data_IF_224401564225
#
_entry.id   IF_224401564225
#
_cell.length_a   1.000
_cell.length_b   1.000
_cell.length_c   1.000
_cell.angle_alpha   90.00
_cell.angle_beta   90.00
_cell.angle_gamma   90.00
#
_symmetry.space_group_name_H-M   'P 1'
#
loop_
_entity.id
_entity.type
_entity.pdbx_description
1 polymer ?
#
# COMPACT_ATOMS: atom_id res chain seq x y z
N UNK A 1 1.63 18.30 5.20
CA UNK A 1 0.37 19.78 5.44
C UNK A 1 -0.49 18.66 4.41
N UNK A 2 -1.57 18.43 5.61
CA UNK A 2 -2.95 17.32 5.46
C UNK A 2 -3.44 18.15 4.45
N UNK A 3 -4.34 17.35 3.32
CA UNK A 3 -5.05 17.42 2.37
C UNK A 3 -6.33 18.04 3.04
N UNK A 4 -6.93 19.14 2.33
CA UNK A 4 -7.92 20.11 2.98
C UNK A 4 -9.08 19.04 2.73
N UNK A 5 -9.88 19.02 3.91
CA UNK A 5 -11.08 18.70 3.91
C UNK A 5 -12.31 18.73 3.01
N UNK A 6 -12.27 19.96 2.83
CA UNK A 6 -13.38 20.23 1.52
C UNK A 6 -13.34 19.34 0.17
N UNK A 7 -12.86 18.67 -0.52
CA UNK A 7 -12.22 17.82 -1.76
C UNK A 7 -12.74 16.56 -0.90
N UNK A 8 -12.10 16.20 0.06
CA UNK A 8 -12.14 14.58 0.65
C UNK A 8 -14.19 14.95 1.16
N UNK A 9 -14.58 15.85 1.40
CA UNK A 9 -16.19 15.92 1.75
C UNK A 9 -16.61 15.90 -0.07
N UNK A 10 -16.46 16.83 -0.71
CA UNK A 10 -16.93 16.57 -2.66
C UNK A 10 -16.81 15.04 -2.67
N UNK A 11 -15.75 14.10 -2.20
CA UNK A 11 -15.37 12.89 -3.04
C UNK A 11 -17.04 11.99 -2.29
N UNK A 12 -16.81 12.40 -1.07
CA UNK A 12 -17.82 11.43 -0.41
C UNK A 12 -19.36 11.72 -1.05
N UNK A 13 -19.73 12.92 -1.06
CA UNK A 13 -20.61 13.50 -1.84
C UNK A 13 -21.06 12.95 -3.54
N UNK A 14 -19.94 13.17 -4.05
CA UNK A 14 -19.59 12.56 -5.47
C UNK A 14 -20.14 11.01 -5.33
N UNK A 15 -19.18 10.47 -4.27
CA UNK A 15 -20.02 9.04 -4.05
C UNK A 15 -21.18 8.46 -3.78
N UNK A 16 -22.61 9.41 -3.28
CA UNK A 16 -23.90 9.62 -3.70
C UNK A 16 -23.99 9.66 -1.68
N UNK A 17 -23.02 10.07 -0.84
CA UNK A 17 -23.42 10.70 0.61
C UNK A 17 -24.35 12.00 0.22
N UNK A 18 -25.33 11.79 0.88
CA UNK A 18 -26.38 12.71 1.13
C UNK A 18 -26.29 13.52 2.05
N UNK A 19 -25.61 13.44 3.27
CA UNK A 19 -25.09 13.71 4.56
C UNK A 19 -23.21 13.29 4.74
N UNK A 20 -22.60 14.25 5.02
CA UNK A 20 -21.48 13.73 5.66
C UNK A 20 -20.77 14.35 6.81
N UNK A 21 -20.63 13.14 7.77
CA UNK A 21 -20.38 13.90 8.97
C UNK A 21 -18.20 14.61 9.15
N UNK A 22 -18.25 15.84 9.87
CA UNK A 22 -16.82 15.93 9.83
C UNK A 22 -15.63 14.66 9.96
N UNK A 23 -16.43 13.86 11.10
CA UNK A 23 -15.23 12.89 11.40
C UNK A 23 -15.27 11.83 10.34
N UNK A 24 -16.32 11.42 9.64
CA UNK A 24 -16.46 10.81 8.69
C UNK A 24 -15.32 10.99 7.39
N UNK A 25 -15.48 12.62 7.02
CA UNK A 25 -14.40 13.36 5.91
C UNK A 25 -13.13 13.17 6.36
N UNK A 26 -12.81 13.33 7.94
CA UNK A 26 -11.52 13.62 8.53
C UNK A 26 -10.67 12.09 8.14
N UNK A 27 -11.52 11.08 8.77
CA UNK A 27 -11.54 9.45 8.68
C UNK A 27 -10.83 9.20 7.30
N UNK A 28 -12.02 9.56 6.08
CA UNK A 28 -11.27 9.44 4.58
C UNK A 28 -9.82 10.40 4.77
N UNK A 29 -9.70 11.72 4.96
CA UNK A 29 -8.68 12.32 4.87
C UNK A 29 -7.57 11.65 4.96
N UNK A 30 -7.45 10.76 5.84
CA UNK A 30 -6.33 10.08 6.49
C UNK A 30 -5.73 8.71 6.09
N UNK A 31 -6.98 8.27 5.66
CA UNK A 31 -6.45 6.92 4.95
C UNK A 31 -5.97 7.57 3.65
N UNK A 32 -6.78 8.55 2.77
CA UNK A 32 -6.24 8.23 1.51
C UNK A 32 -4.63 9.34 1.58
N UNK A 33 -4.39 9.91 2.69
CA UNK A 33 -2.92 10.53 3.13
C UNK A 33 -2.09 9.41 3.21
N UNK A 34 -2.38 8.72 4.13
CA UNK A 34 -1.65 7.24 4.47
C UNK A 34 -0.91 6.52 3.04
N UNK A 35 -2.12 6.13 2.37
CA UNK A 35 -2.22 5.60 1.01
C UNK A 35 -1.50 6.48 -0.36
N UNK A 36 -1.60 7.84 -0.32
CA UNK A 36 -1.23 8.22 -1.19
C UNK A 36 0.84 8.70 -0.99
N UNK A 37 0.52 8.62 0.88
CA UNK A 37 2.59 8.92 1.48
C UNK A 37 3.20 7.46 1.13
N UNK A 38 2.58 6.46 0.67
CA UNK A 38 3.05 5.38 0.30
C UNK A 38 3.15 5.08 -0.76
N UNK A 39 2.14 5.45 -2.06
CA UNK A 39 2.53 5.39 -3.33
C UNK A 39 3.91 6.47 -3.47
N UNK A 40 3.90 7.67 -2.95
CA UNK A 40 4.95 8.91 -3.24
C UNK A 40 6.30 7.99 -2.65
N UNK A 41 6.32 7.01 -1.73
CA UNK A 41 7.53 6.48 -1.14
C UNK A 41 8.23 5.74 -2.66
N UNK A 42 6.96 4.75 -2.77
CA UNK A 42 6.99 3.89 -4.26
C UNK A 42 7.98 4.34 -5.16
N UNK A 43 6.96 5.67 -5.86
CA UNK A 43 7.34 6.05 -6.99
C UNK A 43 8.77 6.63 -6.65
N UNK A 44 9.39 7.75 -5.42
CA UNK A 44 10.83 7.81 -5.38
C UNK A 44 11.67 6.93 -5.22
N UNK A 45 11.46 5.44 -4.68
CA UNK A 45 12.14 4.62 -5.22
C UNK A 45 12.76 3.95 -6.17
N UNK A 46 11.60 4.26 -7.59
CA UNK A 46 11.83 3.86 -8.63
C UNK A 46 12.35 5.30 -9.17
N UNK A 47 12.23 6.11 -8.69
CA UNK A 47 13.23 7.08 -9.31
C UNK A 47 14.19 7.01 -9.10
N UNK A 48 14.62 7.04 -8.07
CA UNK A 48 16.24 7.57 -7.84
C UNK A 48 16.63 5.60 -8.48
N UNK A 49 16.18 4.31 -8.58
CA UNK A 49 16.53 3.28 -9.00
C UNK A 49 16.96 3.91 -10.36
N UNK A 50 16.39 4.39 -11.11
CA UNK A 50 16.73 4.97 -12.38
C UNK A 50 17.72 5.79 -12.87
N UNK A 51 18.34 6.30 -11.22
CA UNK A 51 19.45 7.65 -11.59
C UNK A 51 19.20 8.70 -11.98
N UNK A 52 17.50 8.92 -11.85
CA UNK A 52 16.93 10.16 -12.29
C UNK A 52 16.70 10.63 -10.77
N UNK A 53 16.41 12.34 -11.13
CA UNK A 53 16.11 13.10 -9.35
C UNK A 53 14.83 13.70 -9.22
N UNK A 54 13.96 13.66 -10.75
CA UNK A 54 12.43 14.21 -11.10
C UNK A 54 12.03 13.04 -11.27
N UNK A 55 10.57 13.42 -10.12
CA UNK A 55 9.94 12.04 -10.20
C UNK A 55 8.61 12.52 -11.08
N UNK A 56 8.66 11.60 -12.34
CA UNK A 56 7.64 11.67 -13.47
C UNK A 56 6.20 10.73 -13.34
N UNK A 57 5.40 11.23 -14.17
CA UNK A 57 3.95 10.54 -14.26
C UNK A 57 3.85 9.26 -14.39
N UNK A 58 5.23 8.63 -14.91
CA UNK A 58 5.10 7.13 -15.15
C UNK A 58 5.62 6.37 -13.69
N UNK A 59 6.31 7.20 -12.96
CA UNK A 59 6.54 6.68 -11.54
C UNK A 59 5.68 6.56 -10.79
N UNK A 60 4.57 7.49 -10.87
CA UNK A 60 3.80 7.81 -9.73
C UNK A 60 2.35 6.66 -10.39
N UNK A 61 2.91 6.69 -11.78
CA UNK A 61 1.62 5.56 -12.35
C UNK A 61 1.97 3.83 -12.22
N UNK A 62 3.24 3.63 -11.95
CA UNK A 62 3.90 2.35 -11.59
C UNK A 62 3.77 2.06 -10.01
N UNK A 63 3.44 3.35 -8.95
CA UNK A 63 3.69 2.75 -7.59
C UNK A 63 2.90 2.05 -7.29
N UNK A 64 1.00 2.21 -7.38
CA UNK A 64 -0.09 1.15 -7.05
C UNK A 64 0.61 -0.23 -7.42
N UNK A 65 1.08 -0.64 -8.66
CA UNK A 65 1.17 -1.48 -9.09
C UNK A 65 1.95 -2.72 -7.94
N UNK A 66 3.55 -1.87 -8.03
CA UNK A 66 4.66 -2.60 -7.27
C UNK A 66 4.19 -2.63 -5.66
N UNK A 67 3.31 -1.59 -5.40
CA UNK A 67 2.92 -2.21 -3.67
C UNK A 67 2.17 -3.36 -3.54
N UNK A 68 1.33 -3.71 -4.49
CA UNK A 68 0.47 -4.66 -4.96
C UNK A 68 1.56 -5.70 -4.83
N UNK A 69 2.23 -5.97 -6.53
CA UNK A 69 2.92 -7.16 -6.13
C UNK A 69 4.19 -7.26 -5.17
N UNK A 70 4.51 -6.36 -4.31
CA UNK A 70 5.11 -6.65 -2.97
C UNK A 70 4.47 -7.18 -1.91
N UNK A 71 2.96 -6.48 -1.81
CA UNK A 71 2.42 -7.28 -0.66
C UNK A 71 2.41 -8.76 -1.03
N UNK A 72 1.64 -9.40 -2.28
CA UNK A 72 1.75 -10.81 -2.82
C UNK A 72 3.15 -11.38 -2.70
N UNK A 73 4.21 -10.94 -2.84
CA UNK A 73 6.13 -11.53 -2.43
C UNK A 73 5.71 -11.58 -0.46
N UNK A 74 5.52 -10.73 0.09
CA UNK A 74 5.52 -11.12 1.30
C UNK A 74 4.45 -12.07 2.01
N UNK A 75 3.38 -11.70 1.66
CA UNK A 75 2.09 -12.91 1.49
C UNK A 75 2.37 -14.56 0.97
N UNK A 76 3.31 -14.55 0.06
CA UNK A 76 3.87 -16.12 -0.33
C UNK A 76 5.01 -16.22 0.55
N UNK A 77 5.94 -15.05 0.75
CA UNK A 77 7.12 -15.82 2.03
C UNK A 77 6.59 -15.91 3.01
N UNK A 78 5.49 -15.45 3.56
CA UNK A 78 5.02 -16.19 5.00
C UNK A 78 4.07 -17.63 4.61
N UNK A 79 3.68 -17.76 3.72
CA UNK A 79 3.17 -19.49 3.23
C UNK A 79 3.74 -20.24 2.95
N UNK A 80 5.07 -19.56 2.33
CA UNK A 80 6.41 -20.48 1.87
C UNK A 80 7.20 -21.11 3.67
N UNK A 81 7.69 -20.08 4.41
CA UNK A 81 7.66 -20.17 5.89
C UNK A 81 6.72 -21.07 6.74
N UNK A 82 5.78 -20.95 6.54
CA UNK A 82 4.46 -21.85 7.44
C UNK A 82 4.49 -23.02 6.60
N UNK A 83 4.36 -22.98 5.83
CA UNK A 83 4.48 -24.69 5.06
C UNK A 83 5.52 -25.08 5.30
N UNK A 84 7.13 -24.89 5.17
CA UNK A 84 8.24 -25.30 5.57
C UNK A 84 8.27 -25.91 7.21
N UNK A 85 7.83 -24.77 8.26
CA UNK A 85 7.60 -25.26 9.51
C UNK A 85 6.92 -26.51 9.68
N UNK A 86 5.29 -26.57 8.87
CA UNK A 86 4.85 -27.83 9.08
C UNK A 86 5.35 -29.28 8.69
N UNK A 87 6.17 -28.91 7.35
CA UNK A 87 7.14 -30.04 6.58
C UNK A 87 8.21 -30.39 7.42
N UNK A 88 9.25 -29.63 8.43
CA UNK A 88 9.57 -29.46 9.44
C UNK A 88 9.08 -30.64 10.66
N UNK A 89 8.42 -30.71 10.85
CA UNK A 89 7.28 -31.44 11.85
C UNK A 89 6.93 -32.63 11.71
N UNK A 90 6.73 -32.63 10.00
CA UNK A 90 6.68 -33.80 8.90
C UNK A 90 7.83 -34.81 9.32
N UNK A 91 9.30 -34.28 8.96
CA UNK A 91 10.01 -35.03 9.04
C UNK A 91 10.40 -35.52 9.93
N UNK A 92 10.37 -36.14 10.92
CA UNK A 92 11.19 -37.24 12.35
C UNK A 92 12.58 -36.82 11.97
N UNK A 93 13.23 -36.15 12.99
CA UNK A 93 14.67 -36.24 13.45
C UNK A 93 15.01 -37.50 12.52
N UNK A 94 16.21 -37.86 11.42
CA UNK A 94 16.92 -38.89 11.39
C UNK A 94 17.61 -39.63 12.31
N UNK A 95 16.70 -40.56 13.23
CA UNK A 95 17.30 -41.02 14.19
C UNK A 95 18.75 -41.37 13.22
N UNK A 96 19.90 -41.28 13.80
CA UNK A 96 21.40 -41.94 14.06
C UNK A 96 21.74 -42.66 14.47
#
# INVERSE_FOLDING_TARGET
>A
MPIALAPVDRILRKAGAQRVSRAAALELRDIVENFAHRMAKEAIKKTDQSGRKTVFKEDVVQAPRLIVERVKENIVIDVEAEVLRELEDLIPPREG
#
